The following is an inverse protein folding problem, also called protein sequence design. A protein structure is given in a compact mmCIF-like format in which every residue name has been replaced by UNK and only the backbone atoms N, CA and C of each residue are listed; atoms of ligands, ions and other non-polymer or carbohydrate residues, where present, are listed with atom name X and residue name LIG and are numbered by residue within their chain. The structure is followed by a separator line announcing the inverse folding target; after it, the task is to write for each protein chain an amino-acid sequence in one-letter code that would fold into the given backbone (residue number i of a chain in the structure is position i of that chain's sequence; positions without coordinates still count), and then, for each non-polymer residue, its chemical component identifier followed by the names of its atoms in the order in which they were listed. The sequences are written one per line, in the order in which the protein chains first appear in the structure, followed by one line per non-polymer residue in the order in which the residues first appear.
data_IF_862896222878
#
_entry.id   IF_862896222878
#
_cell.length_a   1.000
_cell.length_b   1.000
_cell.length_c   1.000
_cell.angle_alpha   90.00
_cell.angle_beta   90.00
_cell.angle_gamma   90.00
#
_symmetry.space_group_name_H-M   'P 1'
#
loop_
_entity.id
_entity.type
_entity.pdbx_description
1 polymer ?
#
# COMPACT_ATOMS: atom_id res chain seq x y z
N UNK A 1 -1.20 -18.50 25.61
CA UNK A 1 -0.50 -17.99 24.56
C UNK A 1 -1.37 -17.99 23.59
N UNK A 2 -1.65 -17.25 22.61
CA UNK A 2 -2.44 -17.53 21.37
C UNK A 2 -1.67 -18.38 20.61
N UNK A 3 -2.72 -19.31 19.99
CA UNK A 3 -1.85 -20.30 18.33
C UNK A 3 -1.64 -19.08 17.52
N UNK A 4 -0.97 -19.81 16.67
CA UNK A 4 -0.08 -19.46 15.35
C UNK A 4 -1.30 -19.57 14.50
N UNK A 5 -1.82 -18.24 14.04
CA UNK A 5 -2.81 -18.04 12.60
C UNK A 5 -2.19 -17.59 11.52
N UNK A 6 -2.03 -18.37 10.69
CA UNK A 6 -1.99 -18.13 9.01
C UNK A 6 -3.12 -17.84 8.33
N UNK A 7 -2.45 -16.71 7.62
CA UNK A 7 -4.00 -16.43 6.21
C UNK A 7 -3.67 -17.60 5.40
N UNK A 8 -4.78 -17.91 4.82
CA UNK A 8 -5.27 -18.37 3.77
C UNK A 8 -4.23 -18.63 2.74
N UNK A 9 -3.73 -18.13 1.97
CA UNK A 9 -2.24 -17.99 1.19
C UNK A 9 -1.02 -18.89 1.45
N UNK A 10 -0.72 -18.75 3.01
CA UNK A 10 0.39 -19.37 3.65
C UNK A 10 0.31 -20.29 3.91
N UNK A 11 -1.39 -20.98 4.04
CA UNK A 11 -1.84 -21.95 4.83
C UNK A 11 -1.50 -23.23 3.65
N UNK A 12 -1.63 -22.59 2.27
CA UNK A 12 -0.98 -23.80 0.83
C UNK A 12 0.07 -24.33 0.83
N UNK A 13 0.85 -23.61 1.53
CA UNK A 13 2.71 -24.10 1.74
C UNK A 13 2.72 -24.77 3.33
N UNK A 14 2.28 -26.00 3.03
CA UNK A 14 2.61 -26.43 4.66
C UNK A 14 4.36 -26.95 4.94
N UNK A 15 4.88 -26.42 4.16
CA UNK A 15 6.43 -26.35 4.85
C UNK A 15 7.00 -25.25 4.79
N UNK A 16 5.98 -24.43 4.37
CA UNK A 16 6.47 -22.99 5.27
C UNK A 16 5.96 -22.50 6.54
N UNK A 17 5.10 -23.20 6.44
CA UNK A 17 4.01 -22.99 7.80
C UNK A 17 4.55 -23.96 9.14
N UNK A 18 5.12 -25.17 8.96
CA UNK A 18 5.90 -25.68 9.58
C UNK A 18 7.52 -25.26 9.75
N UNK A 19 8.37 -24.50 8.77
CA UNK A 19 9.41 -23.52 8.97
C UNK A 19 9.05 -22.41 9.71
N UNK A 20 8.27 -21.61 9.63
CA UNK A 20 7.55 -20.80 10.87
C UNK A 20 7.16 -21.05 11.78
N UNK A 21 6.50 -21.74 12.11
CA UNK A 21 6.08 -22.52 13.62
C UNK A 21 7.09 -22.94 14.40
N UNK A 22 7.82 -23.50 13.74
CA UNK A 22 9.16 -24.23 14.22
C UNK A 22 10.34 -23.16 14.79
N UNK A 23 10.33 -21.89 14.09
CA UNK A 23 10.98 -20.43 14.16
C UNK A 23 10.61 -19.44 15.66
N UNK A 24 9.28 -19.66 15.42
CA UNK A 24 8.65 -19.25 16.41
C UNK A 24 8.82 -19.78 17.68
N UNK A 25 8.56 -21.32 17.71
CA UNK A 25 8.45 -22.07 18.58
C UNK A 25 10.29 -22.02 19.37
N UNK A 26 11.40 -22.03 19.08
CA UNK A 26 12.44 -21.80 18.97
C UNK A 26 12.82 -20.76 19.84
N UNK A 27 12.62 -19.39 19.19
CA UNK A 27 12.52 -18.21 19.62
C UNK A 27 11.79 -17.54 21.22
N UNK A 28 10.77 -18.34 21.01
CA UNK A 28 9.68 -17.96 22.31
C UNK A 28 10.29 -19.01 23.19
N UNK A 29 10.87 -20.21 22.81
CA UNK A 29 11.48 -21.12 24.18
C UNK A 29 12.72 -20.88 24.86
N UNK A 30 13.91 -19.93 23.92
CA UNK A 30 14.91 -19.06 24.35
C UNK A 30 14.51 -18.13 25.12
N UNK A 31 13.63 -17.56 25.10
CA UNK A 31 13.12 -16.29 25.84
C UNK A 31 12.86 -16.56 27.03
N UNK A 32 11.92 -17.38 27.09
CA UNK A 32 10.98 -18.31 28.10
C UNK A 32 12.51 -18.97 28.75
N UNK A 33 13.20 -19.87 28.45
CA UNK A 33 14.49 -20.45 29.27
C UNK A 33 15.39 -19.29 30.00
N UNK A 34 15.02 -18.27 29.02
CA UNK A 34 16.48 -16.57 29.79
C UNK A 34 15.61 -16.26 30.96
N UNK A 35 14.06 -16.03 30.60
CA UNK A 35 13.50 -15.25 31.79
C UNK A 35 13.42 -16.52 32.72
N UNK A 36 13.24 -18.33 32.89
CA UNK A 36 13.32 -18.83 33.87
C UNK A 36 14.52 -18.57 34.59
N UNK A 37 15.73 -18.77 34.01
CA UNK A 37 16.98 -18.93 34.82
C UNK A 37 17.31 -17.45 35.66
N UNK A 38 16.94 -16.07 34.85
CA UNK A 38 16.93 -15.22 36.09
C UNK A 38 15.93 -15.04 36.65
N UNK A 39 15.02 -15.78 36.58
CA UNK A 39 14.00 -15.72 38.15
C UNK A 39 14.03 -17.19 38.80
N UNK A 40 14.93 -17.94 38.26
CA UNK A 40 15.49 -18.75 39.61
C UNK A 40 16.38 -17.75 40.63
N UNK A 41 17.78 -17.12 39.43
CA UNK A 41 18.81 -16.80 40.01
C UNK A 41 17.63 -15.31 41.29
N UNK A 42 16.89 -14.89 40.58
CA UNK A 42 16.42 -13.43 41.38
C UNK A 42 15.69 -14.31 42.73
N UNK A 43 14.90 -15.60 43.03
CA UNK A 43 14.24 -16.37 43.63
C UNK A 43 15.40 -16.43 44.69
N UNK A 44 16.56 -16.89 44.72
CA UNK A 44 17.48 -17.61 45.74
C UNK A 44 18.27 -15.93 46.20
N UNK A 45 18.44 -15.16 45.28
CA UNK A 45 18.25 -13.48 46.16
C UNK A 45 18.08 -13.33 46.84
N UNK A 46 16.53 -13.26 46.75
CA UNK A 46 15.08 -12.81 47.31
C UNK A 46 15.02 -13.71 49.07
N UNK A 47 15.63 -15.05 48.76
CA UNK A 47 16.03 -16.05 49.97
C UNK A 47 16.85 -15.34 50.41
N UNK A 48 18.24 -15.21 49.92
CA UNK A 48 19.21 -15.04 51.06
C UNK A 48 18.81 -13.32 51.68
N UNK A 49 17.64 -12.01 50.93
CA UNK A 49 17.83 -11.44 51.55
C UNK A 49 16.57 -11.53 52.82
N UNK A 50 15.50 -12.17 52.66
CA UNK A 50 14.58 -12.68 53.64
C UNK A 50 15.46 -13.08 54.82
N UNK A 51 16.94 -14.14 54.47
CA UNK A 51 17.56 -14.48 55.94
C UNK A 51 18.17 -13.86 56.72
N UNK A 52 18.85 -12.56 56.07
CA UNK A 52 19.73 -11.52 55.97
C UNK A 52 19.33 -10.36 56.87
N UNK A 53 18.42 -9.89 56.32
CA UNK A 53 17.66 -8.70 57.34
C UNK A 53 17.14 -9.09 58.42
N UNK A 54 16.99 -9.82 58.98
CA UNK A 54 16.68 -9.84 60.40
C UNK A 54 18.32 -9.96 60.82
N UNK A 55 18.77 -10.70 60.68
CA UNK A 55 20.35 -10.52 60.93
C UNK A 55 20.36 -9.28 61.35
N UNK A 56 20.90 -8.22 60.64
CA UNK A 56 20.96 -7.40 60.71
C UNK A 56 20.09 -6.28 61.72
N UNK A 57 19.05 -6.65 61.93
CA UNK A 57 18.16 -6.06 63.51
C UNK A 57 18.83 -6.56 64.45
N UNK A 58 19.70 -7.47 64.24
CA UNK A 58 20.09 -8.49 65.59
C UNK A 58 21.73 -7.79 65.52
N UNK A 59 22.11 -7.03 64.99
CA UNK A 59 23.94 -6.77 65.03
C UNK A 59 24.32 -7.69 64.51
N UNK A 60 23.89 -8.40 63.71
CA UNK A 60 24.78 -9.83 63.20
C UNK A 60 24.80 -9.96 61.72
N UNK A 61 24.55 -9.03 61.10
CA UNK A 61 24.72 -8.47 59.66
C UNK A 61 25.00 -7.30 59.36
N UNK A 62 25.52 -7.22 58.07
CA UNK A 62 25.71 -5.52 57.84
C UNK A 62 24.54 -4.96 57.02
N UNK A 63 24.43 -3.68 56.69
CA UNK A 63 23.41 -2.88 56.23
C UNK A 63 24.18 -3.15 54.78
N UNK A 64 25.47 -3.06 54.88
CA UNK A 64 25.70 -2.78 53.28
C UNK A 64 25.63 -4.24 52.45
N UNK A 65 25.62 -5.13 53.43
CA UNK A 65 25.61 -6.64 52.53
C UNK A 65 23.97 -6.80 51.92
N UNK A 66 22.86 -6.36 52.96
CA UNK A 66 21.43 -6.06 52.67
C UNK A 66 21.22 -5.43 50.97
N UNK A 67 22.08 -3.72 51.05
CA UNK A 67 21.84 -3.26 49.94
C UNK A 67 22.57 -3.97 48.58
N UNK A 68 23.46 -4.92 49.13
CA UNK A 68 23.64 -5.40 47.71
C UNK A 68 23.17 -5.96 47.43
N UNK A 69 22.47 -6.93 48.58
CA UNK A 69 21.58 -8.02 47.70
C UNK A 69 19.87 -7.14 46.71
N UNK A 70 19.95 -6.53 47.51
CA UNK A 70 18.69 -5.28 46.85
C UNK A 70 19.29 -4.87 45.86
N UNK A 71 20.33 -4.58 45.27
CA UNK A 71 20.64 -3.85 43.83
C UNK A 71 20.54 -5.60 43.00
N UNK A 72 21.25 -6.49 43.56
CA UNK A 72 21.63 -8.06 42.82
C UNK A 72 20.09 -7.74 42.52
N UNK A 73 19.28 -8.15 43.12
CA UNK A 73 17.89 -8.81 42.64
C UNK A 73 17.07 -7.61 41.91
N UNK A 74 17.19 -6.14 41.94
CA UNK A 74 16.42 -5.21 41.10
C UNK A 74 17.64 -5.39 39.82
N UNK A 75 19.20 -5.53 39.56
CA UNK A 75 19.94 -6.05 38.26
C UNK A 75 19.28 -7.03 37.99
N UNK A 76 18.91 -8.42 38.26
CA UNK A 76 18.10 -9.54 37.66
C UNK A 76 16.86 -9.09 37.00
N UNK A 77 16.13 -8.05 38.02
CA UNK A 77 14.76 -7.84 37.55
C UNK A 77 14.56 -7.07 36.23
N UNK A 78 16.00 -6.21 36.26
CA UNK A 78 15.88 -5.32 34.73
C UNK A 78 16.32 -6.22 33.93
N UNK A 79 17.27 -7.46 33.69
CA UNK A 79 17.90 -8.21 32.49
C UNK A 79 16.62 -9.15 32.42
N UNK A 80 15.65 -9.61 33.49
CA UNK A 80 14.92 -10.04 32.74
C UNK A 80 14.13 -9.35 31.58
N UNK A 81 13.99 -7.91 32.36
CA UNK A 81 13.02 -6.76 31.51
C UNK A 81 13.27 -6.77 30.29
N UNK A 82 14.76 -6.31 30.02
CA UNK A 82 15.67 -5.93 28.74
C UNK A 82 15.48 -7.59 27.90
N UNK A 83 15.35 -8.58 28.63
CA UNK A 83 15.38 -10.36 27.76
C UNK A 83 14.42 -10.13 27.10
N UNK A 84 12.85 -9.71 27.41
CA UNK A 84 11.12 -9.66 26.47
C UNK A 84 11.67 -8.32 26.18
N UNK A 85 11.90 -6.97 26.73
CA UNK A 85 12.21 -5.95 25.50
C UNK A 85 12.60 -6.62 24.15
N UNK A 86 13.74 -7.09 24.40
CA UNK A 86 14.94 -7.23 23.06
C UNK A 86 13.71 -8.53 22.33
N UNK A 87 13.30 -9.09 22.65
CA UNK A 87 12.35 -10.12 22.12
C UNK A 87 11.55 -9.43 21.13
N UNK A 88 10.99 -8.21 21.81
CA UNK A 88 9.50 -7.41 21.33
C UNK A 88 9.86 -6.68 20.39
N UNK A 89 11.15 -6.13 20.67
CA UNK A 89 11.83 -4.64 19.66
C UNK A 89 12.16 -5.85 18.73
N UNK A 90 12.96 -7.09 18.29
CA UNK A 90 13.52 -7.91 17.07
C UNK A 90 12.21 -8.40 16.45
N UNK A 91 10.79 -8.47 16.74
CA UNK A 91 9.99 -9.08 16.49
C UNK A 91 9.28 -7.61 15.71
N UNK A 92 9.27 -7.12 16.32
CA UNK A 92 8.75 -5.24 15.78
C UNK A 92 9.78 -4.83 14.23
N UNK A 93 10.93 -5.44 14.77
CA UNK A 93 11.64 -5.09 13.61
C UNK A 93 11.59 -5.74 12.39
N UNK A 94 11.09 -6.92 12.18
CA UNK A 94 11.55 -8.16 11.50
C UNK A 94 9.78 -7.92 10.93
N UNK A 95 8.83 -7.55 11.52
CA UNK A 95 7.19 -6.98 11.06
C UNK A 95 7.63 -5.77 10.04
N UNK A 96 8.25 -4.58 10.60
CA UNK A 96 8.12 -3.58 10.05
C UNK A 96 9.63 -3.74 8.77
N UNK A 97 9.99 -4.60 8.32
CA UNK A 97 11.01 -4.74 7.49
C UNK A 97 10.26 -5.68 6.30
N UNK A 98 9.35 -7.06 6.80
CA UNK A 98 8.41 -7.56 6.45
C UNK A 98 7.25 -6.81 5.10
N UNK A 99 6.67 -5.82 5.97
CA UNK A 99 5.97 -5.20 5.52
C UNK A 99 6.38 -4.06 4.57
N UNK A 100 7.81 -3.75 4.40
CA UNK A 100 8.13 -3.12 3.65
C UNK A 100 8.72 -3.61 2.46
N UNK A 101 9.21 -4.93 2.55
CA UNK A 101 9.61 -6.04 1.61
C UNK A 101 7.91 -6.19 0.77
N UNK A 102 6.92 -6.13 1.35
CA UNK A 102 5.72 -6.35 0.63
C UNK A 102 5.55 -5.15 -0.02
N UNK A 103 4.95 -4.19 0.57
CA UNK A 103 4.71 -2.82 -0.30
C UNK A 103 6.07 -2.59 -1.30
N UNK A 104 6.96 -3.09 -1.48
CA UNK A 104 7.96 -2.76 -2.79
C UNK A 104 8.00 -3.63 -3.36
N UNK A 105 7.50 -5.22 -3.52
CA UNK A 105 7.22 -5.80 -4.27
C UNK A 105 5.92 -6.00 -4.87
N UNK A 106 4.77 -5.22 -4.20
CA UNK A 106 3.47 -4.65 -4.25
C UNK A 106 3.84 -3.61 -5.93
N UNK A 107 4.55 -2.78 -5.27
CA UNK A 107 5.25 -1.34 -6.45
C UNK A 107 5.73 -1.59 -7.88
N UNK A 108 6.13 -2.85 -7.61
CA UNK A 108 7.03 -3.83 -8.57
C UNK A 108 5.91 -4.51 -9.66
N UNK A 109 5.11 -5.40 -8.62
CA UNK A 109 3.72 -5.92 -9.63
C UNK A 109 3.38 -4.78 -10.23
N UNK A 110 2.47 -3.60 -9.51
CA UNK A 110 2.19 -2.79 -10.67
C UNK A 110 2.47 -2.15 -11.19
N UNK A 111 4.03 -2.05 -11.25
CA UNK A 111 4.59 -1.11 -12.57
C UNK A 111 4.66 -2.36 -13.83
N UNK A 112 4.90 -3.46 -13.42
CA UNK A 112 4.90 -4.90 -14.28
C UNK A 112 3.64 -4.86 -15.13
N UNK A 113 2.47 -5.09 -14.45
CA UNK A 113 0.54 -5.08 -14.95
C UNK A 113 0.41 -3.55 -15.74
N UNK A 114 1.43 -2.39 -15.02
CA UNK A 114 0.65 -1.53 -16.23
C UNK A 114 1.79 -1.57 -17.71
N UNK A 115 3.21 -1.95 -17.25
CA UNK A 115 3.85 -2.50 -18.32
C UNK A 115 3.45 -3.08 -19.58
N UNK A 116 2.57 -4.35 -18.69
CA UNK A 116 1.83 -5.40 -19.63
C UNK A 116 0.38 -4.81 -20.34
N UNK A 117 -0.17 -4.12 -19.67
CA UNK A 117 -1.40 -3.44 -20.10
C UNK A 117 -1.11 -2.20 -21.56
N UNK A 118 -0.06 -2.01 -21.30
CA UNK A 118 0.69 -1.02 -22.29
C UNK A 118 0.92 -1.66 -23.58
N UNK A 119 1.20 -2.92 -23.47
CA UNK A 119 1.76 -3.68 -24.85
C UNK A 119 0.11 -3.98 -25.52
N UNK A 120 -0.61 -3.86 -25.12
CA UNK A 120 -2.15 -3.86 -26.21
C UNK A 120 -2.85 -2.84 -25.84
N UNK A 121 -2.52 -1.97 -27.22
CA UNK A 121 -3.40 -0.50 -27.01
C UNK A 121 -4.71 -0.75 -27.68
N UNK A 122 -5.92 -0.98 -26.71
CA UNK A 122 -7.40 -0.34 -27.31
C UNK A 122 -7.81 0.88 -27.20
N UNK A 123 -8.59 0.91 -28.17
CA UNK A 123 -9.32 2.10 -28.98
C UNK A 123 -9.87 2.73 -27.59
N UNK A 124 -9.91 4.07 -27.49
CA UNK A 124 -10.33 4.58 -26.12
C UNK A 124 -12.37 4.55 -26.82
N UNK A 125 -12.25 4.88 -27.72
CA UNK A 125 -13.90 5.57 -28.08
C UNK A 125 -13.81 4.17 -29.35
N UNK A 126 -15.57 4.32 -29.59
CA UNK A 126 -16.02 3.59 -30.83
C UNK A 126 -15.76 4.51 -32.21
N UNK A 127 -15.31 4.42 -33.09
CA UNK A 127 -15.07 5.26 -33.94
C UNK A 127 -14.55 4.29 -35.26
N UNK A 128 -14.11 5.11 -36.30
CA UNK A 128 -13.60 5.23 -37.62
C UNK A 128 -11.95 5.79 -37.66
N UNK A 129 -11.08 4.69 -37.75
CA UNK A 129 -9.91 4.95 -38.14
C UNK A 129 -9.82 5.74 -39.02
N UNK A 130 -8.97 6.74 -39.35
CA UNK A 130 -8.92 7.58 -40.32
C UNK A 130 -7.38 7.22 -40.75
N UNK A 131 -6.61 7.33 -39.81
CA UNK A 131 -5.38 7.53 -40.32
C UNK A 131 -4.53 6.76 -39.68
N UNK A 132 -3.36 6.16 -40.12
CA UNK A 132 -2.89 4.96 -39.13
C UNK A 132 -1.02 5.38 -39.87
N UNK A 133 -0.23 5.77 -38.21
CA UNK A 133 0.62 6.63 -38.54
C UNK A 133 2.17 5.68 -38.37
N UNK A 134 1.34 4.56 -38.08
CA UNK A 134 2.61 3.59 -37.83
C UNK A 134 2.13 2.26 -39.03
N UNK A 135 2.30 1.88 -39.82
CA UNK A 135 2.27 0.43 -40.80
C UNK A 135 3.41 -0.72 -40.78
N UNK A 136 4.62 -0.58 -39.79
CA UNK A 136 5.61 -1.35 -40.12
C UNK A 136 5.58 -2.32 -38.94
N UNK A 137 5.29 -3.56 -39.04
CA UNK A 137 5.65 -4.63 -38.05
C UNK A 137 6.67 -4.75 -37.70
N UNK A 138 6.91 -4.43 -36.17
CA UNK A 138 8.54 -3.99 -35.54
C UNK A 138 8.95 -2.74 -35.26
N UNK A 139 8.59 -1.79 -35.64
CA UNK A 139 8.42 -0.26 -35.48
C UNK A 139 8.25 0.15 -34.46
N UNK A 140 9.57 1.44 -34.47
CA UNK A 140 9.44 1.52 -32.48
C UNK A 140 8.86 2.90 -32.80
N UNK A 141 7.83 2.84 -31.74
CA UNK A 141 7.19 4.10 -31.63
C UNK A 141 7.50 4.74 -30.37
N UNK A 142 8.50 6.11 -30.80
CA UNK A 142 8.94 7.27 -29.83
C UNK A 142 7.85 7.66 -28.38
N UNK A 143 7.95 8.27 -27.49
CA UNK A 143 7.60 8.42 -26.41
C UNK A 143 6.42 9.48 -27.04
N UNK A 144 5.32 9.69 -26.62
CA UNK A 144 4.39 10.27 -27.14
C UNK A 144 4.13 10.55 -28.74
N UNK A 145 4.59 9.19 -29.24
CA UNK A 145 4.46 8.79 -30.82
C UNK A 145 2.80 8.93 -30.78
N UNK A 146 2.64 9.35 -31.91
CA UNK A 146 1.22 9.11 -32.73
C UNK A 146 0.96 7.96 -33.35
N UNK A 147 -0.15 6.51 -33.03
CA UNK A 147 -0.33 5.89 -33.94
C UNK A 147 -1.19 5.00 -34.68
N UNK A 148 -2.39 6.17 -34.29
CA UNK A 148 -3.45 6.25 -35.43
C UNK A 148 -4.25 7.23 -35.08
N UNK A 149 -5.25 7.92 -35.96
CA UNK A 149 -6.26 8.76 -35.71
C UNK A 149 -7.59 7.79 -35.75
N UNK A 150 -8.41 8.03 -34.76
CA UNK A 150 -10.00 7.50 -34.53
C UNK A 150 -10.82 8.52 -34.75
N UNK A 151 -11.70 8.45 -35.63
CA UNK A 151 -12.58 9.28 -35.20
C UNK A 151 -14.13 8.70 -34.45
N UNK A 152 -14.66 9.80 -33.57
CA UNK A 152 -15.60 8.98 -32.83
C UNK A 152 -17.06 9.02 -33.55
N UNK A 153 -17.32 7.52 -33.97
CA UNK A 153 -18.97 8.17 -34.59
C UNK A 153 -20.11 8.45 -33.35
N UNK A 154 -20.38 9.02 -31.88
CA UNK A 154 -21.07 9.00 -31.16
C UNK A 154 -21.07 10.20 -30.56
N UNK A 155 -20.18 11.10 -31.11
CA UNK A 155 -19.82 12.57 -30.71
C UNK A 155 -21.06 13.50 -31.50
N UNK A 156 -21.59 14.26 -31.05
CA UNK A 156 -22.27 15.41 -31.50
C UNK A 156 -21.76 16.35 -32.33
N UNK A 157 -21.70 16.68 -33.36
CA UNK A 157 -21.35 17.83 -34.01
C UNK A 157 -21.32 19.21 -33.69
N UNK A 158 -20.39 19.88 -33.48
CA UNK A 158 -20.29 20.88 -33.07
C UNK A 158 -19.83 21.92 -34.12
N UNK A 159 -20.71 23.14 -33.93
CA UNK A 159 -20.75 24.20 -35.16
C UNK A 159 -20.40 25.31 -34.96
N UNK A 160 -19.54 25.74 -35.25
CA UNK A 160 -18.91 27.12 -34.96
C UNK A 160 -19.51 28.15 -35.61
N UNK A 161 -19.87 29.35 -35.83
CA UNK A 161 -19.97 30.26 -36.75
C UNK A 161 -20.54 32.05 -36.31
N UNK A 162 -19.76 32.51 -37.40
CA UNK A 162 -19.33 33.61 -36.82
C UNK A 162 -20.78 34.49 -37.07
N UNK A 163 -21.05 35.33 -36.16
CA UNK A 163 -22.12 36.11 -35.78
C UNK A 163 -21.79 37.62 -35.84
N UNK A 164 -22.52 38.81 -36.25
CA UNK A 164 -22.45 39.86 -37.15
C UNK A 164 -23.08 40.82 -35.48
N UNK A 165 -21.64 41.52 -34.54
CA UNK A 165 -22.14 42.34 -33.44
C UNK A 165 -23.71 42.81 -33.76
N UNK A 166 -23.83 43.01 -34.73
CA UNK A 166 -25.22 43.48 -34.88
C UNK A 166 -26.73 42.59 -34.58
N UNK A 167 -26.18 41.47 -34.63
CA UNK A 167 -27.30 40.57 -34.07
C UNK A 167 -27.03 39.98 -32.86
N UNK A 168 -26.02 39.83 -32.23
CA UNK A 168 -25.83 39.38 -31.23
C UNK A 168 -26.70 39.61 -29.97
N UNK A 169 -27.30 40.32 -29.79
CA UNK A 169 -28.73 40.74 -28.86
C UNK A 169 -29.67 39.77 -29.07
N UNK A 170 -29.79 38.91 -30.04
CA UNK A 170 -31.14 38.39 -30.08
C UNK A 170 -30.52 36.76 -30.29
N UNK A 171 -29.72 36.72 -29.88
CA UNK A 171 -28.91 35.15 -29.66
C UNK A 171 -28.87 34.77 -27.98
N UNK A 172 -29.00 33.57 -27.60
CA UNK A 172 -28.78 33.45 -25.96
C UNK A 172 -28.66 32.00 -26.19
N UNK A 173 -27.92 31.88 -25.32
CA UNK A 173 -27.52 29.89 -24.82
C UNK A 173 -28.91 29.22 -24.94
N UNK A 174 -29.09 27.97 -25.32
CA UNK A 174 -30.23 27.04 -25.51
C UNK A 174 -31.26 27.44 -26.63
N UNK A 175 -31.65 28.37 -27.22
CA UNK A 175 -32.22 28.94 -28.71
C UNK A 175 -32.02 27.95 -29.60
N UNK A 176 -32.91 27.21 -30.26
CA UNK A 176 -32.79 26.42 -31.30
C UNK A 176 -32.55 26.92 -32.75
N UNK A 177 -31.51 26.11 -33.31
CA UNK A 177 -30.86 26.48 -34.45
C UNK A 177 -31.18 25.75 -36.12
N UNK A 178 -31.61 26.54 -36.84
CA UNK A 178 -31.75 25.46 -37.85
C UNK A 178 -30.50 25.83 -38.83
N UNK A 179 -29.49 24.86 -38.92
CA UNK A 179 -28.41 24.93 -40.07
C UNK A 179 -28.43 24.21 -41.01
N UNK A 180 -28.57 24.77 -42.10
CA UNK A 180 -28.51 24.58 -44.12
C UNK A 180 -26.91 24.81 -44.58
N UNK A 181 -26.66 23.12 -44.79
CA UNK A 181 -25.29 22.93 -45.75
C UNK A 181 -25.94 23.02 -46.64
N UNK A 182 -24.62 24.20 -47.32
CA UNK A 182 -24.56 24.80 -49.07
C UNK A 182 -24.73 23.83 -50.03
N UNK A 183 -24.17 22.62 -49.73
CA UNK A 183 -23.48 21.63 -50.38
C UNK A 183 -24.85 20.49 -50.53
N UNK A 184 -25.88 20.84 -50.13
CA UNK A 184 -26.83 19.64 -50.36
C UNK A 184 -28.46 20.74 -50.42
N UNK A 185 -29.44 20.31 -51.04
CA UNK A 185 -30.29 21.02 -52.02
C UNK A 185 -31.14 21.42 -50.49
N UNK A 186 -31.47 22.37 -50.07
CA UNK A 186 -32.19 22.03 -48.15
C UNK A 186 -33.67 22.04 -47.94
N UNK A 187 -34.33 22.05 -49.92
CA UNK A 187 -35.64 21.76 -49.91
C UNK A 187 -36.18 20.32 -50.08
N UNK A 188 -34.94 19.40 -50.76
CA UNK A 188 -35.26 17.91 -50.63
C UNK A 188 -34.61 17.64 -49.39
N UNK A 189 -33.30 17.72 -48.67
CA UNK A 189 -32.93 17.42 -47.56
C UNK A 189 -32.91 17.67 -46.16
N UNK A 190 -33.87 19.02 -46.11
CA UNK A 190 -33.82 19.88 -44.64
C UNK A 190 -32.87 20.51 -44.39
N UNK A 191 -32.86 20.97 -43.02
CA UNK A 191 -31.41 20.91 -42.58
C UNK A 191 -31.50 20.36 -41.14
N UNK A 192 -30.12 20.92 -40.59
CA UNK A 192 -30.06 20.14 -39.39
C UNK A 192 -30.85 20.59 -37.69
N UNK A 193 -30.93 20.65 -37.19
CA UNK A 193 -31.27 21.17 -36.19
C UNK A 193 -30.25 20.84 -34.60
N UNK A 194 -30.44 22.18 -34.45
CA UNK A 194 -29.06 22.81 -33.05
C UNK A 194 -29.97 23.09 -32.18
N UNK A 195 -29.27 23.41 -31.12
CA UNK A 195 -29.16 24.07 -30.07
C UNK A 195 -27.77 24.85 -29.67
N UNK A 196 -28.27 26.21 -29.86
CA UNK A 196 -27.14 27.32 -29.45
C UNK A 196 -26.50 26.57 -27.38
N UNK A 197 -25.25 26.95 -27.80
CA UNK A 197 -24.78 26.43 -26.68
C UNK A 197 -23.74 27.15 -25.76
N UNK A 198 -22.47 28.02 -26.71
CA UNK A 198 -22.41 29.36 -26.30
C UNK A 198 -22.00 29.79 -26.93
N UNK A 199 -22.38 31.25 -26.46
CA UNK A 199 -21.87 32.81 -27.60
C UNK A 199 -20.53 32.85 -26.91
#
# INVERSE_FOLDING_TARGET
GTALAFPEPVLKDPKLVQEETQLYQSRRANMEESISGLKEALALVQQELRMTEPLVAKGAASEVEVLRLKRSANDLQNQMNDVRNQYYVQAREELSKANTDVETQQQVVLGKSDSLNRTIFKAPVRGVVKEIDVMTLGGVIPQNGKLMTIVPLDEQLLIEARISPRDIAFIHPGQEALVKITAYDYSIYGGLKGKVTVI
#
